data_IF_566488166754
#
_entry.id   IF_566488166754
#
_cell.length_a   1.000
_cell.length_b   1.000
_cell.length_c   1.000
_cell.angle_alpha   90.00
_cell.angle_beta   90.00
_cell.angle_gamma   90.00
#
_symmetry.space_group_name_H-M   'P 1'
#
loop_
_entity.id
_entity.type
_entity.pdbx_description
1 polymer ?
#
# COMPACT_ATOMS: atom_id res chain seq x y z
N UNK A 1 -46.61 29.32 -19.21
CA UNK A 1 -45.71 29.74 -18.60
C UNK A 1 -45.04 28.37 -17.76
N UNK A 2 -43.64 28.11 -17.95
CA UNK A 2 -42.77 27.37 -17.89
C UNK A 2 -41.87 27.81 -16.29
N UNK A 3 -42.52 27.21 -14.99
CA UNK A 3 -41.98 27.20 -13.62
C UNK A 3 -40.71 26.75 -13.74
N UNK A 4 -39.70 27.51 -13.67
CA UNK A 4 -38.07 27.04 -13.08
C UNK A 4 -38.13 26.72 -11.61
N UNK A 5 -37.26 24.83 -12.07
CA UNK A 5 -37.22 24.46 -10.79
C UNK A 5 -35.44 25.02 -10.17
N UNK A 6 -35.98 25.66 -8.87
CA UNK A 6 -35.26 26.29 -8.22
C UNK A 6 -34.03 25.10 -8.21
N UNK A 7 -32.52 25.42 -8.32
CA UNK A 7 -31.25 24.51 -8.02
C UNK A 7 -30.74 24.75 -6.90
N UNK A 8 -30.97 24.21 -6.36
CA UNK A 8 -30.84 23.81 -4.39
C UNK A 8 -29.24 22.69 -4.54
N UNK A 9 -28.33 23.74 -4.66
CA UNK A 9 -26.77 23.40 -4.08
C UNK A 9 -26.25 23.56 -5.34
N UNK A 10 -26.09 24.92 -5.87
CA UNK A 10 -24.40 25.30 -6.20
C UNK A 10 -23.34 25.17 -4.99
N UNK A 11 -22.67 23.78 -4.69
CA UNK A 11 -21.01 23.88 -4.61
C UNK A 11 -20.73 25.17 -5.41
N UNK A 12 -19.82 26.10 -3.62
CA UNK A 12 -19.32 27.04 -4.42
C UNK A 12 -18.30 27.16 -5.63
N UNK A 13 -17.98 27.56 -6.10
CA UNK A 13 -16.99 27.86 -7.29
C UNK A 13 -15.69 27.43 -6.48
N UNK A 14 -15.13 28.25 -5.18
CA UNK A 14 -14.76 27.74 -4.43
C UNK A 14 -13.92 26.46 -3.62
N UNK A 15 -15.38 25.91 -3.53
CA UNK A 15 -15.30 23.83 -3.35
C UNK A 15 -14.95 23.57 -4.22
N UNK A 16 -15.59 23.88 -5.52
CA UNK A 16 -15.13 23.14 -6.96
C UNK A 16 -13.17 22.99 -7.28
N UNK A 17 -12.82 24.83 -7.04
CA UNK A 17 -11.68 24.96 -7.22
C UNK A 17 -10.44 24.39 -5.83
N UNK A 18 -11.04 24.26 -4.74
CA UNK A 18 -10.16 23.77 -3.89
C UNK A 18 -10.05 22.14 -3.55
N UNK A 19 -10.98 21.41 -3.96
CA UNK A 19 -11.34 19.86 -4.46
C UNK A 19 -10.30 19.49 -4.99
N UNK A 20 -9.49 20.04 -5.84
CA UNK A 20 -8.53 19.31 -6.85
C UNK A 20 -7.31 19.59 -6.18
N UNK A 21 -7.26 20.09 -4.96
CA UNK A 21 -5.59 20.00 -4.55
C UNK A 21 -5.30 19.29 -3.26
N UNK A 22 -6.69 18.50 -2.69
CA UNK A 22 -6.56 17.24 -1.99
C UNK A 22 -5.95 16.03 -3.05
N UNK A 23 -4.77 16.25 -2.67
CA UNK A 23 -3.67 14.95 -2.77
C UNK A 23 -4.24 14.16 -1.63
N UNK A 24 -5.18 13.05 -2.33
CA UNK A 24 -6.08 12.02 -1.76
C UNK A 24 -4.96 10.92 -1.14
N UNK A 25 -3.58 11.10 -0.64
CA UNK A 25 -2.77 10.23 -0.25
C UNK A 25 -3.89 8.59 0.03
N UNK A 26 -3.37 7.49 -1.29
CA UNK A 26 -4.28 6.44 -1.20
C UNK A 26 -4.15 6.33 0.07
N UNK A 27 -5.28 5.86 1.04
CA UNK A 27 -5.29 4.98 2.14
C UNK A 27 -4.46 3.75 1.82
N UNK A 28 -3.40 3.15 2.71
CA UNK A 28 -2.73 1.56 2.07
C UNK A 28 -3.00 0.99 2.77
N UNK A 29 -3.93 0.33 2.13
CA UNK A 29 -4.76 -1.27 2.93
C UNK A 29 -3.40 -2.43 3.25
N UNK A 30 -2.98 -2.80 4.81
CA UNK A 30 -2.12 -4.15 4.68
C UNK A 30 -2.79 -5.01 4.50
N UNK A 31 -4.06 -5.19 4.09
CA UNK A 31 -4.40 -6.88 3.71
C UNK A 31 -4.90 -6.66 1.88
N UNK A 32 -4.28 -5.50 1.02
CA UNK A 32 -4.27 -5.68 0.02
C UNK A 32 -3.24 -6.69 -0.88
N UNK A 33 -3.98 -7.09 -1.95
CA UNK A 33 -2.87 -7.93 -3.08
C UNK A 33 -1.38 -7.51 -2.83
N UNK A 34 -1.14 -8.50 -2.83
CA UNK A 34 0.83 -8.55 -3.00
C UNK A 34 1.43 -8.50 -4.30
N UNK A 35 0.45 -8.28 -5.66
CA UNK A 35 0.64 -8.45 -6.65
C UNK A 35 0.92 -6.51 -7.40
N UNK A 36 1.41 -5.91 -6.08
CA UNK A 36 1.71 -4.49 -6.80
C UNK A 36 3.11 -4.66 -7.81
N UNK A 37 4.39 -5.36 -7.00
CA UNK A 37 5.63 -5.25 -7.53
C UNK A 37 6.13 -6.12 -7.22
N UNK A 38 7.40 -6.71 -7.74
CA UNK A 38 8.01 -7.95 -7.82
C UNK A 38 9.84 -7.23 -7.87
N UNK A 39 10.59 -8.02 -6.55
CA UNK A 39 11.53 -7.52 -6.11
C UNK A 39 12.63 -8.91 -6.81
N UNK A 40 14.42 -8.80 -6.87
CA UNK A 40 15.10 -10.01 -6.89
C UNK A 40 15.88 -8.89 -6.42
N UNK A 41 16.39 -10.21 -5.36
CA UNK A 41 17.74 -9.39 -4.49
C UNK A 41 18.90 -10.55 -4.44
N UNK A 42 20.19 -10.17 -5.28
CA UNK A 42 21.55 -10.96 -5.15
C UNK A 42 21.83 -10.85 -3.67
N UNK A 43 22.10 -12.06 -3.48
CA UNK A 43 22.36 -12.54 -2.42
C UNK A 43 24.05 -12.92 -2.22
N UNK A 44 24.73 -12.89 -1.16
CA UNK A 44 25.79 -14.11 -0.74
C UNK A 44 25.42 -15.72 -0.43
N UNK A 45 26.21 -16.40 -0.22
CA UNK A 45 26.33 -17.85 0.27
C UNK A 45 25.38 -17.67 1.87
N UNK A 46 26.05 -16.37 2.30
CA UNK A 46 26.00 -16.82 4.03
C UNK A 46 24.27 -16.35 3.83
N UNK A 47 23.88 -15.25 3.34
CA UNK A 47 22.66 -14.56 3.18
C UNK A 47 21.14 -15.80 3.20
N UNK A 48 21.95 -15.97 1.93
CA UNK A 48 20.98 -17.28 1.49
C UNK A 48 20.99 -18.60 2.27
N UNK A 49 21.91 -18.98 2.81
CA UNK A 49 22.19 -20.25 4.03
C UNK A 49 20.83 -19.59 5.02
N UNK A 50 21.30 -18.15 5.77
CA UNK A 50 20.41 -17.83 6.60
C UNK A 50 19.17 -17.59 6.23
N UNK A 51 18.56 -17.82 5.18
CA UNK A 51 17.03 -17.04 4.60
C UNK A 51 16.37 -18.65 4.55
N UNK A 52 17.56 -19.66 3.84
CA UNK A 52 17.03 -21.38 3.92
C UNK A 52 16.72 -21.86 5.15
N UNK A 53 17.64 -21.25 6.06
CA UNK A 53 17.38 -21.90 7.41
C UNK A 53 16.53 -21.58 8.61
N UNK A 54 15.92 -19.98 8.23
CA UNK A 54 14.82 -19.03 8.86
C UNK A 54 13.35 -19.70 8.26
N UNK A 55 13.55 -19.86 6.96
CA UNK A 55 11.91 -20.77 5.59
C UNK A 55 11.98 -22.27 6.35
N UNK A 56 12.75 -22.82 6.80
CA UNK A 56 12.82 -24.06 7.72
C UNK A 56 12.07 -24.47 8.90
N UNK A 57 12.77 -23.17 9.48
CA UNK A 57 12.82 -23.26 11.16
C UNK A 57 11.18 -22.65 11.57
N UNK A 58 10.58 -21.66 10.14
CA UNK A 58 9.52 -20.89 10.78
C UNK A 58 8.18 -21.73 9.54
N UNK A 59 8.56 -22.10 8.85
CA UNK A 59 7.70 -23.28 7.82
C UNK A 59 6.85 -22.48 6.87
N UNK A 60 7.89 -21.04 6.59
CA UNK A 60 7.35 -20.14 5.32
C UNK A 60 8.50 -20.15 4.10
N UNK A 61 7.70 -19.81 3.09
CA UNK A 61 8.61 -19.13 1.75
C UNK A 61 9.80 -18.43 2.16
N UNK A 62 10.54 -18.11 1.21
CA UNK A 62 11.76 -17.15 1.58
C UNK A 62 10.99 -15.51 1.47
N UNK A 63 10.35 -15.45 0.81
CA UNK A 63 9.66 -14.11 0.46
C UNK A 63 8.50 -13.59 1.76
N UNK A 64 8.34 -14.94 2.27
CA UNK A 64 7.55 -14.83 3.49
C UNK A 64 8.38 -14.27 5.21
N UNK A 65 9.90 -15.27 4.62
CA UNK A 65 10.72 -14.45 5.78
C UNK A 65 11.21 -12.69 5.90
N UNK A 66 11.32 -12.76 4.43
CA UNK A 66 11.71 -11.22 3.73
C UNK A 66 10.60 -10.46 4.42
N UNK A 67 9.49 -10.78 4.23
CA UNK A 67 8.44 -9.77 4.76
C UNK A 67 8.11 -9.55 6.27
N UNK A 68 8.46 -10.62 6.79
CA UNK A 68 8.14 -10.91 8.13
C UNK A 68 9.52 -10.00 8.92
N UNK A 69 10.73 -10.31 8.21
CA UNK A 69 11.95 -9.74 8.89
C UNK A 69 11.31 -7.89 8.72
N UNK A 70 10.88 -7.48 7.60
CA UNK A 70 10.49 -6.27 6.77
C UNK A 70 9.39 -5.43 8.23
N UNK A 71 8.33 -6.45 8.76
CA UNK A 71 7.70 -5.94 9.70
C UNK A 71 8.07 -5.95 10.90
N UNK A 72 9.04 -6.49 11.21
CA UNK A 72 9.45 -6.58 12.85
C UNK A 72 10.18 -5.12 12.62
N UNK A 73 11.42 -5.00 11.37
CA UNK A 73 12.23 -3.47 11.57
C UNK A 73 11.76 -2.84 11.99
N UNK A 74 10.12 -2.49 11.42
CA UNK A 74 9.17 -1.09 11.12
C UNK A 74 8.52 -1.08 12.68
N UNK A 75 8.41 -2.40 13.56
CA UNK A 75 7.60 -2.44 14.82
C UNK A 75 8.86 -1.99 15.99
N UNK A 76 10.34 -2.21 15.82
CA UNK A 76 11.36 -1.23 16.90
C UNK A 76 11.60 -0.01 16.18
#
# INVERSE_FOLDING_TARGET
MIKKRETTNLLSEEEFINGANEQLTPKLDPKASRKFKTHTIPMNEYEYQLLAKLAEKYGQTHNGIIRFALKKLSEE
#
